data_IF_709739994846
#
_entry.id   IF_709739994846
#
_cell.length_a   1.000
_cell.length_b   1.000
_cell.length_c   1.000
_cell.angle_alpha   90.00
_cell.angle_beta   90.00
_cell.angle_gamma   90.00
#
_symmetry.space_group_name_H-M   'P 1'
#
loop_
_entity.id
_entity.type
_entity.pdbx_description
1 polymer ?
#
# COMPACT_ATOMS: atom_id res chain seq x y z
N UNK A 1 44.14 -43.99 5.90
CA UNK A 1 43.27 -43.45 5.05
C UNK A 1 41.74 -43.22 5.73
N UNK A 2 40.86 -42.47 6.62
CA UNK A 2 40.07 -43.27 7.59
C UNK A 2 39.01 -42.61 6.18
N UNK A 3 38.29 -44.27 5.80
CA UNK A 3 37.20 -44.01 5.22
C UNK A 3 35.60 -43.13 5.61
N UNK A 4 35.30 -41.72 5.40
CA UNK A 4 34.57 -41.66 5.38
C UNK A 4 33.10 -42.49 5.03
N UNK A 5 32.48 -42.61 5.96
CA UNK A 5 30.85 -43.62 5.49
C UNK A 5 30.42 -42.31 4.47
N UNK A 6 30.45 -43.33 3.41
CA UNK A 6 29.48 -42.66 2.32
C UNK A 6 27.90 -42.43 2.50
N UNK A 7 27.54 -41.52 2.74
CA UNK A 7 25.74 -41.58 3.31
C UNK A 7 25.12 -42.91 2.28
N UNK A 8 23.96 -43.74 3.45
CA UNK A 8 23.69 -44.66 2.65
C UNK A 8 22.26 -44.17 1.81
N UNK A 9 21.52 -44.42 0.53
CA UNK A 9 20.85 -43.72 -0.27
C UNK A 9 19.73 -43.70 0.43
N UNK A 10 19.43 -44.63 1.60
CA UNK A 10 17.99 -44.48 2.36
C UNK A 10 18.02 -43.44 3.46
N UNK A 11 19.58 -43.52 4.08
CA UNK A 11 20.10 -41.85 5.05
C UNK A 11 19.37 -40.70 4.43
N UNK A 12 20.14 -40.53 2.90
CA UNK A 12 20.09 -39.67 2.12
C UNK A 12 18.48 -39.21 1.87
N UNK A 13 17.68 -40.33 1.53
CA UNK A 13 16.26 -39.83 1.60
C UNK A 13 15.88 -39.56 2.31
N UNK A 14 16.21 -40.05 3.33
CA UNK A 14 15.16 -39.83 5.03
C UNK A 14 15.63 -38.29 5.18
N UNK A 15 16.93 -37.42 4.86
CA UNK A 15 17.15 -36.08 5.52
C UNK A 15 16.39 -35.37 4.39
N UNK A 16 16.76 -35.70 3.24
CA UNK A 16 15.99 -34.57 1.96
C UNK A 16 14.62 -34.92 2.21
N UNK A 17 13.76 -35.82 2.81
CA UNK A 17 11.89 -35.44 3.00
C UNK A 17 12.22 -34.97 4.39
N UNK A 18 12.65 -34.87 5.49
CA UNK A 18 12.96 -34.18 6.65
C UNK A 18 13.11 -32.83 6.43
N UNK A 19 13.94 -32.23 5.39
CA UNK A 19 14.21 -30.91 5.19
C UNK A 19 13.27 -30.21 4.64
N UNK A 20 12.32 -31.14 3.22
CA UNK A 20 11.46 -31.04 2.58
C UNK A 20 10.19 -30.53 3.91
N UNK A 21 10.02 -31.46 4.29
CA UNK A 21 8.98 -30.71 5.66
C UNK A 21 8.98 -29.96 6.55
N UNK A 22 10.09 -29.83 6.83
CA UNK A 22 10.67 -28.95 7.58
C UNK A 22 10.88 -27.07 7.42
N UNK A 23 10.87 -27.43 5.98
CA UNK A 23 11.12 -26.16 5.04
C UNK A 23 9.84 -25.54 4.77
N UNK A 24 8.59 -25.88 4.97
CA UNK A 24 7.53 -25.73 4.91
C UNK A 24 6.90 -24.41 5.87
N UNK A 25 6.94 -24.59 6.83
CA UNK A 25 6.58 -23.64 7.83
C UNK A 25 7.19 -22.19 7.34
N UNK A 26 8.77 -22.68 7.24
CA UNK A 26 9.83 -20.74 6.73
C UNK A 26 8.92 -20.81 5.85
N UNK A 27 8.40 -21.27 4.58
CA UNK A 27 8.40 -20.34 3.50
C UNK A 27 6.83 -19.79 3.65
N UNK A 28 6.19 -20.54 4.46
CA UNK A 28 4.57 -19.77 5.07
C UNK A 28 4.75 -18.35 5.81
N UNK A 29 5.73 -18.66 6.60
CA UNK A 29 6.36 -17.47 6.90
C UNK A 29 6.60 -16.19 6.46
N UNK A 30 7.84 -16.61 5.33
CA UNK A 30 7.67 -14.95 4.81
C UNK A 30 7.17 -14.85 4.09
N UNK A 31 5.97 -15.47 3.42
CA UNK A 31 5.25 -14.58 2.74
C UNK A 31 4.20 -14.17 3.86
N UNK A 32 3.53 -14.33 4.72
CA UNK A 32 3.17 -13.66 5.79
C UNK A 32 3.49 -12.34 5.92
N UNK A 33 5.34 -12.37 6.31
CA UNK A 33 5.97 -11.31 6.71
C UNK A 33 5.49 -10.32 5.46
N UNK A 34 5.98 -10.52 4.24
CA UNK A 34 6.24 -9.77 2.96
C UNK A 34 4.93 -9.03 2.88
N UNK A 35 3.37 -10.20 3.01
CA UNK A 35 2.02 -9.63 2.90
C UNK A 35 1.59 -8.46 3.95
N UNK A 36 2.34 -8.43 5.16
CA UNK A 36 2.41 -7.45 5.69
C UNK A 36 3.07 -6.18 5.93
N UNK A 37 4.44 -6.21 5.72
CA UNK A 37 5.18 -5.20 5.16
C UNK A 37 4.76 -4.57 3.57
N UNK A 38 4.51 -5.02 2.58
CA UNK A 38 3.91 -4.91 1.75
C UNK A 38 2.36 -3.89 1.88
N UNK A 39 1.64 -4.26 2.69
CA UNK A 39 0.24 -3.38 3.17
C UNK A 39 0.41 -2.61 4.16
N UNK A 40 2.10 -2.54 5.19
CA UNK A 40 2.34 -1.63 5.60
C UNK A 40 3.02 -0.46 5.07
N UNK A 41 3.91 -0.30 4.00
CA UNK A 41 4.28 0.42 3.06
C UNK A 41 3.58 0.97 2.07
N UNK A 42 2.46 0.06 1.48
CA UNK A 42 1.90 0.80 0.75
C UNK A 42 0.71 1.77 1.14
N UNK A 43 0.15 1.78 2.28
CA UNK A 43 -1.10 2.44 3.43
C UNK A 43 -0.13 3.53 3.33
N UNK A 44 0.82 3.56 4.14
CA UNK A 44 1.94 4.55 5.16
C UNK A 44 2.38 5.45 3.12
N UNK A 45 2.39 5.05 2.47
CA UNK A 45 2.56 5.77 1.12
C UNK A 45 1.66 6.53 0.69
N UNK A 46 0.57 5.65 0.57
CA UNK A 46 -0.86 6.19 0.48
C UNK A 46 -1.22 7.33 0.95
N UNK A 47 -1.01 7.18 2.05
CA UNK A 47 -1.52 8.28 3.13
C UNK A 47 -0.75 9.63 3.54
N UNK A 48 0.67 9.38 3.02
CA UNK A 48 1.68 10.15 3.07
C UNK A 48 1.32 10.99 1.23
N UNK A 49 1.39 10.62 0.50
CA UNK A 49 0.28 11.04 -0.86
C UNK A 49 -0.95 12.06 -0.74
N UNK A 50 -1.95 11.69 0.08
CA UNK A 50 -2.95 12.49 0.71
C UNK A 50 -2.73 13.68 1.20
N UNK A 51 -1.37 13.53 2.22
CA UNK A 51 -1.06 14.48 3.17
C UNK A 51 -0.07 15.53 2.36
N UNK A 52 0.61 15.07 1.34
CA UNK A 52 1.34 15.95 0.37
C UNK A 52 0.18 16.62 -0.70
N UNK A 53 -1.04 16.59 -0.90
CA UNK A 53 -2.01 17.06 -1.77
C UNK A 53 -2.52 17.89 -0.67
N UNK A 54 -2.92 17.45 0.19
CA UNK A 54 -3.56 18.58 1.71
C UNK A 54 -2.31 19.81 1.50
N UNK A 55 -1.07 19.43 1.76
CA UNK A 55 -0.42 20.31 1.77
C UNK A 55 -0.34 21.16 0.72
N UNK A 56 -0.08 20.94 -0.38
CA UNK A 56 0.26 21.36 -1.64
C UNK A 56 -1.11 22.58 -1.94
N UNK A 57 -2.21 22.09 -1.56
CA UNK A 57 -3.69 22.39 -1.89
C UNK A 57 -3.84 23.80 -1.02
N UNK A 58 -3.32 23.44 0.82
CA UNK A 58 -3.26 24.60 1.31
C UNK A 58 -2.21 25.51 1.08
N UNK A 59 -1.23 25.65 0.84
CA UNK A 59 0.16 26.16 0.44
C UNK A 59 -0.32 27.30 -0.91
N UNK A 60 -1.20 26.94 -1.45
CA UNK A 60 -1.86 27.36 -2.60
C UNK A 60 -1.01 27.45 -3.73
N UNK A 61 -0.46 26.06 -3.90
CA UNK A 61 1.30 26.08 -4.81
C UNK A 61 0.52 25.70 -6.39
N UNK A 62 0.84 26.54 -6.74
CA UNK A 62 0.91 26.86 -8.20
C UNK A 62 -0.52 27.32 -8.76
N UNK A 63 -1.50 27.91 -7.39
CA UNK A 63 -2.50 28.59 -7.80
C UNK A 63 -3.71 27.10 -8.16
N UNK A 64 -3.39 25.83 -7.75
CA UNK A 64 -4.12 24.81 -7.94
C UNK A 64 -4.95 24.34 -6.82
N UNK A 65 -5.26 23.41 -7.22
CA UNK A 65 -6.54 22.41 -6.57
C UNK A 65 -5.57 20.96 -6.30
N UNK A 66 -5.31 19.95 -5.34
CA UNK A 66 -4.33 18.92 -5.33
C UNK A 66 -4.87 17.90 -5.04
N UNK A 67 -5.37 16.89 -5.40
CA UNK A 67 -5.79 15.80 -4.90
C UNK A 67 -5.55 14.56 -5.23
N UNK A 68 -6.22 13.31 -5.35
CA UNK A 68 -5.81 11.91 -5.42
C UNK A 68 -6.92 11.36 -6.10
N UNK A 69 -6.38 10.42 -6.56
CA UNK A 69 -7.58 9.74 -7.46
C UNK A 69 -6.97 8.15 -7.79
N UNK A 70 -7.46 7.45 -7.05
CA UNK A 70 -7.79 5.84 -7.68
C UNK A 70 -8.22 5.48 -9.02
N UNK A 71 -7.25 4.53 -9.46
CA UNK A 71 -7.82 4.50 -10.82
C UNK A 71 -7.88 2.96 -11.29
N UNK A 72 -7.55 1.63 -10.27
CA UNK A 72 -7.56 0.62 -10.28
C UNK A 72 -7.48 0.32 -8.92
N UNK A 73 -7.68 -1.05 -8.74
CA UNK A 73 -7.49 -1.50 -7.25
C UNK A 73 -6.17 -1.11 -6.85
N UNK A 74 -4.92 -1.28 -7.61
CA UNK A 74 -3.58 -1.20 -7.07
C UNK A 74 -2.90 0.11 -7.75
N UNK A 75 -3.15 1.05 -7.96
CA UNK A 75 -2.96 2.24 -8.42
C UNK A 75 -3.63 3.95 -8.32
N UNK A 76 -3.10 4.72 -8.03
CA UNK A 76 -3.22 6.35 -7.83
C UNK A 76 -2.69 6.97 -8.26
N UNK A 77 -3.11 7.91 -8.42
CA UNK A 77 -2.19 9.47 -8.98
C UNK A 77 -2.81 10.10 -8.05
N UNK A 78 -1.38 11.38 -8.12
CA UNK A 78 -1.63 12.92 -7.36
C UNK A 78 -1.95 13.60 -9.07
N UNK A 79 -3.13 14.33 -8.29
CA UNK A 79 -3.48 14.99 -9.51
C UNK A 79 -3.78 16.66 -8.98
N UNK A 80 -4.03 17.47 -10.15
CA UNK A 80 -4.23 18.74 -9.68
C UNK A 80 -5.43 19.05 -10.56
N UNK A 81 -6.02 20.70 -10.35
CA UNK A 81 -7.28 20.66 -11.28
C UNK A 81 -6.85 22.57 -10.74
N UNK A 82 -7.16 22.64 -12.19
CA UNK A 82 -7.09 24.25 -12.51
C UNK A 82 -8.31 24.91 -12.10
N UNK A 83 -8.84 26.24 -12.41
CA UNK A 83 -10.03 27.00 -12.22
C UNK A 83 -11.18 26.76 -13.39
N UNK A 84 -10.85 26.52 -14.93
CA UNK A 84 -11.59 25.82 -15.52
C UNK A 84 -11.78 24.13 -15.21
N UNK A 85 -11.47 23.51 -14.09
CA UNK A 85 -11.79 22.55 -13.56
C UNK A 85 -10.64 21.34 -14.25
N UNK A 86 -9.78 21.56 -15.41
CA UNK A 86 -9.04 20.56 -16.31
C UNK A 86 -7.97 19.79 -15.01
N UNK A 87 -8.58 18.58 -14.98
CA UNK A 87 -7.73 17.67 -14.46
C UNK A 87 -6.82 17.29 -14.52
N UNK A 88 -5.15 17.45 -14.23
CA UNK A 88 -4.12 16.87 -14.70
C UNK A 88 -2.98 16.06 -13.91
N UNK A 89 -2.55 14.86 -14.51
CA UNK A 89 -1.96 13.59 -13.61
C UNK A 89 -0.82 14.81 -13.66
N UNK A 90 -0.40 14.72 -12.24
CA UNK A 90 1.09 15.26 -11.72
C UNK A 90 2.11 13.73 -11.53
N UNK A 91 1.40 12.94 -10.79
CA UNK A 91 2.38 11.17 -10.22
C UNK A 91 1.40 10.57 -10.75
N UNK A 92 2.18 9.45 -10.50
CA UNK A 92 1.58 8.13 -10.90
C UNK A 92 1.98 6.96 -9.80
N UNK A 93 1.39 6.07 -8.84
CA UNK A 93 1.51 5.75 -7.55
C UNK A 93 0.84 4.16 -8.20
N UNK A 94 1.55 3.33 -7.30
CA UNK A 94 1.30 1.81 -7.07
C UNK A 94 1.13 1.61 -5.85
N UNK A 95 0.60 0.31 -5.29
CA UNK A 95 0.51 -0.33 -4.05
C UNK A 95 1.51 -1.64 -4.74
N UNK A 96 2.12 -1.56 -3.41
CA UNK A 96 2.89 -3.19 -3.46
C UNK A 96 2.30 -3.85 -3.38
N UNK A 97 2.81 -5.46 -4.13
CA UNK A 97 2.09 -6.54 -4.16
C UNK A 97 2.40 -6.90 -2.95
N UNK A 98 1.18 -7.84 -2.45
CA UNK A 98 -0.30 -7.99 -3.01
C UNK A 98 -0.94 -7.18 -2.80
N UNK A 99 -0.94 -5.91 -2.50
CA UNK A 99 -1.89 -5.29 -1.10
C UNK A 99 -2.93 -4.22 -2.56
N UNK A 100 -3.98 -4.20 -2.34
CA UNK A 100 -4.99 -3.86 -3.28
C UNK A 100 -6.04 -2.75 -2.30
N UNK A 101 -6.33 -1.57 -2.77
CA UNK A 101 -7.54 -1.36 -2.20
C UNK A 101 -8.92 -2.14 -2.30
N UNK A 102 -9.87 -1.78 -1.30
CA UNK A 102 -10.99 -2.41 -1.21
C UNK A 102 -12.16 -1.84 -2.23
N UNK A 103 -11.92 -0.32 -1.75
CA UNK A 103 -12.86 0.22 -2.75
C UNK A 103 -12.01 1.44 -3.54
N UNK A 104 -13.07 1.09 -5.02
CA UNK A 104 -11.96 1.54 -6.09
C UNK A 104 -13.60 1.59 -7.15
N UNK A 105 -13.30 3.18 -8.62
CA UNK A 105 -12.31 3.90 -8.28
C UNK A 105 -12.57 5.19 -7.03
N UNK A 106 -11.69 6.22 -6.97
CA UNK A 106 -12.19 7.03 -5.73
C UNK A 106 -11.23 8.53 -6.22
N UNK A 107 -11.89 9.82 -6.05
CA UNK A 107 -11.26 10.83 -6.48
C UNK A 107 -11.20 11.45 -4.64
N UNK A 108 -10.31 12.25 -4.10
CA UNK A 108 -10.24 12.91 -3.09
C UNK A 108 -9.78 14.33 -3.73
N UNK A 109 -10.60 15.65 -3.67
CA UNK A 109 -9.98 16.78 -3.77
C UNK A 109 -9.79 17.75 -2.36
N UNK A 110 -8.77 18.72 -2.29
CA UNK A 110 -8.80 19.52 -1.23
C UNK A 110 -8.80 20.80 -2.09
N UNK A 111 -9.68 21.95 -1.18
CA UNK A 111 -9.72 22.58 -1.73
C UNK A 111 -8.04 24.17 -1.43
N UNK A 112 -8.44 24.70 -2.51
CA UNK A 112 -7.12 25.80 -2.78
C UNK A 112 -7.46 26.56 -1.45
N UNK A 113 -6.19 26.90 -1.20
CA UNK A 113 -6.00 27.81 0.14
C UNK A 113 -6.24 27.50 1.56
N UNK A 114 -7.22 26.30 1.60
CA UNK A 114 -7.54 25.71 3.11
C UNK A 114 -6.62 24.30 2.97
N UNK A 115 -7.51 23.60 1.97
CA UNK A 115 -6.46 22.50 2.32
C UNK A 115 -7.99 21.55 2.75
N UNK A 116 -9.41 22.24 3.04
CA UNK A 116 -10.47 21.36 3.45
C UNK A 116 -10.58 20.74 2.29
N UNK A 117 -11.52 19.43 2.59
CA UNK A 117 -12.04 18.85 1.91
C UNK A 117 -13.31 18.37 2.31
N UNK A 118 -14.62 18.15 1.38
CA UNK A 118 -15.81 18.10 1.69
C UNK A 118 -16.20 16.58 2.27
N UNK A 119 -14.89 15.74 1.96
CA UNK A 119 -15.02 14.24 2.00
C UNK A 119 -14.55 13.76 3.97
N UNK A 120 -15.39 13.43 4.28
CA UNK A 120 -15.09 12.10 5.36
C UNK A 120 -15.02 10.84 5.29
N UNK A 121 -14.04 10.38 4.97
CA UNK A 121 -13.90 9.17 4.38
C UNK A 121 -12.79 8.13 5.13
N UNK A 122 -13.40 6.67 4.84
CA UNK A 122 -12.50 6.15 5.18
C UNK A 122 -11.75 4.74 3.77
N UNK A 123 -10.55 5.29 3.52
CA UNK A 123 -10.06 3.82 2.66
C UNK A 123 -9.21 2.66 3.09
N UNK A 124 -9.88 1.67 2.61
CA UNK A 124 -9.23 0.42 2.72
C UNK A 124 -8.42 -0.08 1.86
N UNK A 125 -7.32 -0.71 2.41
CA UNK A 125 -6.15 -1.44 1.72
C UNK A 125 -6.10 -2.99 2.24
N UNK A 126 -5.88 -3.66 1.69
CA UNK A 126 -6.54 -5.34 1.95
C UNK A 126 -4.77 -5.94 1.37
N UNK A 127 -4.64 -6.70 1.58
CA UNK A 127 -4.00 -8.42 1.90
C UNK A 127 -3.87 -9.21 2.05
N UNK A 128 -4.00 -10.34 1.10
CA UNK A 128 -4.41 -12.06 1.62
C UNK A 128 -3.93 -12.44 3.16
N UNK A 129 -2.90 -12.12 2.73
CA UNK A 129 -1.85 -12.58 4.32
C UNK A 129 -1.80 -11.35 5.32
N UNK A 130 -1.97 -10.53 4.84
CA UNK A 130 -1.58 -9.24 5.32
C UNK A 130 -2.54 -8.85 6.41
N UNK A 131 -3.56 -8.79 6.26
CA UNK A 131 -5.06 -8.44 7.14
C UNK A 131 -5.23 -6.82 5.54
N UNK A 132 -5.84 -6.01 6.84
CA UNK A 132 -6.59 -4.65 5.94
C UNK A 132 -5.86 -3.46 6.67
N UNK A 133 -6.00 -2.90 6.38
CA UNK A 133 -5.55 -1.21 7.15
C UNK A 133 -6.00 0.00 6.33
N UNK A 134 -6.21 1.05 7.19
CA UNK A 134 -7.40 1.81 6.94
C UNK A 134 -6.57 3.33 6.48
N UNK A 135 -6.65 4.21 5.79
CA UNK A 135 -6.61 5.67 6.05
C UNK A 135 -7.68 6.11 5.93
N UNK A 136 -7.71 6.86 7.13
CA UNK A 136 -8.85 7.89 7.05
C UNK A 136 -8.59 9.30 6.92
N UNK A 137 -9.72 10.23 6.28
CA UNK A 137 -9.72 11.49 5.62
C UNK A 137 -10.51 12.31 6.38
N UNK A 138 -10.25 12.96 7.09
CA UNK A 138 -11.09 14.32 7.84
C UNK A 138 -11.66 15.71 6.53
N UNK A 139 -12.62 16.22 6.92
CA UNK A 139 -13.06 17.52 6.68
C UNK A 139 -11.65 18.24 6.82
N UNK A 140 -11.34 18.48 7.79
CA UNK A 140 -10.49 19.53 7.36
C UNK A 140 -8.66 18.88 6.92
N UNK A 141 -8.97 18.08 6.43
CA UNK A 141 -7.98 17.55 5.57
C UNK A 141 -6.85 16.66 6.45
N UNK A 142 -7.16 16.38 7.46
CA UNK A 142 -5.96 15.21 8.48
C UNK A 142 -6.42 14.08 8.25
N UNK A 143 -5.05 13.49 7.44
CA UNK A 143 -4.76 11.92 7.32
C UNK A 143 -4.26 10.81 8.51
N UNK A 144 -5.31 9.83 8.45
CA UNK A 144 -5.02 8.93 10.10
C UNK A 144 -4.74 7.94 9.30
N UNK A 145 -3.58 6.87 9.77
CA UNK A 145 -3.94 5.36 9.82
C UNK A 145 -3.79 5.08 11.20
N UNK A 146 -5.11 3.76 10.23
CA UNK A 146 -5.78 3.24 11.55
C UNK A 146 -5.42 1.50 11.03
N UNK A 147 -5.50 0.82 12.29
CA UNK A 147 -6.51 -0.51 11.91
C UNK A 147 -7.46 -0.91 11.86
N UNK A 148 -8.05 -2.12 11.12
CA UNK A 148 -9.24 -2.32 11.62
C UNK A 148 -9.41 -4.14 12.40
#
# INVERSE_FOLDING_TARGET
>A
MKFKPALSLIELLLVVSLIGILSLPGVLGIINIRARQSLDVSTNKFAEIMRQAHIFSRENRESLSWGVKGTDKNSYQLVTRDATKTVTVREKHRLESPTVFIIYPFEVWFDQGTGNTEINRIFMTYASKGGTRVVGLSPTGLVVIGIL
#
